data_IF_297066332212
#
_entry.id   IF_297066332212
#
_cell.length_a   1.000
_cell.length_b   1.000
_cell.length_c   1.000
_cell.angle_alpha   90.00
_cell.angle_beta   90.00
_cell.angle_gamma   90.00
#
_symmetry.space_group_name_H-M   'P 1'
#
loop_
_entity.id
_entity.type
_entity.pdbx_description
1 polymer ?
#
# COMPACT_ATOMS: atom_id res chain seq x y z
N UNK A 1 -20.28 -10.15 -1.39
CA UNK A 1 -18.62 -10.73 -1.49
C UNK A 1 -18.09 -9.04 -0.30
N UNK A 2 -18.88 -8.43 0.73
CA UNK A 2 -18.31 -7.57 1.73
C UNK A 2 -17.82 -9.04 3.03
N UNK A 3 -18.20 -9.92 3.00
CA UNK A 3 -18.02 -10.15 3.61
C UNK A 3 -16.30 -11.21 3.38
N UNK A 4 -15.89 -11.39 2.31
CA UNK A 4 -13.84 -10.99 2.70
C UNK A 4 -13.16 -9.78 2.27
N UNK A 5 -14.01 -8.87 2.27
CA UNK A 5 -13.31 -7.65 2.32
C UNK A 5 -12.39 -7.14 3.62
N UNK A 6 -13.91 -7.64 4.61
CA UNK A 6 -13.43 -7.56 6.02
C UNK A 6 -11.94 -8.33 6.48
N UNK A 7 -12.02 -9.54 6.03
CA UNK A 7 -11.06 -10.28 6.79
C UNK A 7 -9.42 -9.72 5.98
N UNK A 8 -9.71 -9.08 4.72
CA UNK A 8 -8.29 -8.81 3.54
C UNK A 8 -8.35 -7.26 4.45
N UNK A 9 -9.24 -6.37 4.99
CA UNK A 9 -8.85 -5.29 5.68
C UNK A 9 -7.77 -5.56 6.75
N UNK A 10 -8.51 -6.31 7.65
CA UNK A 10 -7.88 -7.05 8.98
C UNK A 10 -6.48 -7.20 8.48
N UNK A 11 -6.41 -8.19 7.21
CA UNK A 11 -4.96 -8.46 6.82
C UNK A 11 -4.01 -7.26 6.54
N UNK A 12 -4.43 -6.61 5.66
CA UNK A 12 -3.86 -5.47 6.00
C UNK A 12 -3.53 -4.37 6.44
N UNK A 13 -4.34 -3.74 7.59
CA UNK A 13 -3.87 -3.19 9.08
C UNK A 13 -2.90 -3.99 9.64
N UNK A 14 -3.04 -5.11 9.74
CA UNK A 14 -2.12 -5.98 10.63
C UNK A 14 -0.51 -5.80 9.90
N UNK A 15 -0.37 -5.89 8.61
CA UNK A 15 0.70 -5.97 7.54
C UNK A 15 0.98 -4.33 7.79
N UNK A 16 0.23 -3.30 7.94
CA UNK A 16 0.67 -1.81 7.42
C UNK A 16 1.07 -1.91 9.33
N UNK A 17 0.40 -2.11 10.11
CA UNK A 17 1.22 -2.06 11.54
C UNK A 17 2.62 -2.81 11.41
N UNK A 18 3.00 -4.01 11.23
CA UNK A 18 4.40 -4.57 10.81
C UNK A 18 5.34 -3.62 9.97
N UNK A 19 4.37 -2.76 8.88
CA UNK A 19 5.40 -1.94 7.91
C UNK A 19 5.86 -0.67 9.09
N UNK A 20 5.27 -0.35 9.80
CA UNK A 20 5.62 0.91 10.72
C UNK A 20 6.71 0.71 11.54
N UNK A 21 6.51 -0.71 12.56
CA UNK A 21 7.84 -1.25 12.81
C UNK A 21 8.64 -1.32 12.68
N UNK A 22 8.91 -1.92 11.01
CA UNK A 22 10.22 -1.80 10.23
C UNK A 22 10.35 -0.27 10.22
N UNK A 23 9.42 0.52 9.50
CA UNK A 23 9.72 2.06 9.21
C UNK A 23 10.74 2.42 10.83
N UNK A 24 10.15 1.95 11.87
CA UNK A 24 10.88 2.58 12.94
C UNK A 24 12.10 1.87 13.67
N UNK A 25 12.76 1.05 13.32
CA UNK A 25 13.80 0.34 13.54
C UNK A 25 14.35 1.14 12.60
N UNK A 26 14.38 1.02 11.19
CA UNK A 26 15.02 1.78 10.21
C UNK A 26 15.62 3.23 10.42
N UNK A 27 14.48 3.33 11.06
CA UNK A 27 14.73 5.31 11.40
C UNK A 27 15.17 5.51 12.62
N UNK A 28 14.76 4.84 13.77
CA UNK A 28 15.73 5.18 14.72
C UNK A 28 17.04 4.90 14.87
N UNK A 29 17.27 3.91 13.89
CA UNK A 29 18.93 3.68 13.39
C UNK A 29 19.60 4.81 13.31
N UNK A 30 19.42 6.01 13.00
CA UNK A 30 19.63 7.02 11.98
C UNK A 30 19.47 8.56 12.91
N UNK A 31 20.31 9.20 13.33
CA UNK A 31 20.63 10.53 13.68
C UNK A 31 19.96 11.43 12.88
N UNK A 32 19.88 10.98 11.78
CA UNK A 32 19.64 12.73 10.88
C UNK A 32 18.59 12.76 10.03
N UNK A 33 18.03 13.91 10.56
CA UNK A 33 16.59 14.18 10.29
C UNK A 33 16.48 14.13 8.36
N UNK A 34 17.66 14.82 8.00
CA UNK A 34 17.52 14.81 6.20
C UNK A 34 16.80 13.29 5.74
N UNK A 35 17.69 12.52 6.40
CA UNK A 35 17.44 11.17 6.08
C UNK A 35 15.63 10.53 5.71
N UNK A 36 15.75 10.63 7.70
CA UNK A 36 14.13 10.23 8.32
C UNK A 36 12.93 10.99 7.16
N UNK A 37 13.31 12.50 6.73
CA UNK A 37 12.49 12.95 6.09
C UNK A 37 12.30 12.56 4.99
N UNK A 38 13.24 11.91 4.08
CA UNK A 38 13.27 12.05 2.82
C UNK A 38 12.82 10.25 2.52
N UNK A 39 13.35 9.63 3.25
CA UNK A 39 12.13 8.32 3.36
C UNK A 39 10.86 8.05 3.43
N UNK A 40 10.19 9.07 4.41
CA UNK A 40 8.96 9.49 4.54
C UNK A 40 8.39 10.04 3.07
N UNK A 41 9.13 10.89 2.99
CA UNK A 41 8.26 11.40 1.64
C UNK A 41 8.44 10.25 0.09
N UNK A 42 9.46 9.75 0.24
CA UNK A 42 9.26 8.48 -0.85
C UNK A 42 8.52 7.59 -0.30
N UNK A 43 8.00 7.32 0.95
CA UNK A 43 6.85 6.25 1.08
C UNK A 43 5.70 7.03 0.75
N UNK A 44 5.18 7.93 0.92
CA UNK A 44 4.05 8.60 0.81
C UNK A 44 3.84 9.07 -0.95
N UNK A 45 5.03 9.67 -1.66
CA UNK A 45 4.98 9.67 -3.03
C UNK A 45 5.02 8.23 -3.31
N UNK A 46 5.75 7.02 -3.17
CA UNK A 46 5.13 5.83 -3.46
C UNK A 46 3.45 5.17 -3.28
N UNK A 47 3.24 5.49 -2.10
CA UNK A 47 1.74 5.47 -1.71
C UNK A 47 0.97 6.48 -2.54
N UNK A 48 1.07 7.41 -2.61
CA UNK A 48 -0.30 7.82 -3.85
C UNK A 48 -0.04 8.03 -4.95
N UNK A 49 1.63 7.46 -5.68
CA UNK A 49 1.38 6.60 -7.15
C UNK A 49 0.52 5.07 -7.02
N UNK A 50 0.64 4.56 -6.38
CA UNK A 50 -0.61 3.21 -6.38
C UNK A 50 -1.67 3.22 -6.54
N UNK A 51 -1.81 4.82 -5.62
CA UNK A 51 -3.85 4.91 -5.46
C UNK A 51 -4.03 5.45 -6.71
N UNK A 52 -2.87 6.56 -7.67
CA UNK A 52 -3.10 7.35 -8.63
C UNK A 52 -3.20 6.23 -9.72
N UNK A 53 -2.87 5.06 -9.96
CA UNK A 53 -2.05 4.27 -11.06
C UNK A 53 -3.23 2.97 -11.18
N UNK A 54 -3.79 3.15 -9.71
CA UNK A 54 -4.73 2.03 -8.85
C UNK A 54 -5.81 2.57 -9.64
N UNK A 55 -6.70 3.89 -9.63
CA UNK A 55 -7.71 4.41 -9.71
C UNK A 55 -7.92 5.06 -11.23
N UNK A 56 -6.50 5.28 -11.68
CA UNK A 56 -6.86 5.55 -13.30
C UNK A 56 -7.41 4.59 -13.74
N UNK A 57 -7.44 3.23 -13.76
CA UNK A 57 -7.76 1.86 -14.42
C UNK A 57 -9.27 2.03 -14.71
N UNK A 58 -9.68 2.80 -13.87
CA UNK A 58 -11.45 2.72 -13.73
C UNK A 58 -12.09 3.93 -14.27
N UNK A 59 -11.16 5.05 -14.49
CA UNK A 59 -11.97 6.42 -14.74
C UNK A 59 -12.50 6.44 -15.62
N UNK A 60 -12.77 5.77 -16.41
CA UNK A 60 -13.77 5.54 -18.36
C UNK A 60 -14.42 4.71 -17.98
N UNK A 61 -14.69 3.98 -16.86
CA UNK A 61 -16.27 3.17 -16.72
C UNK A 61 -17.21 3.54 -16.26
N UNK A 62 -18.43 3.54 -17.19
CA UNK A 62 -19.63 4.31 -16.70
C UNK A 62 -20.73 3.63 -15.65
N UNK A 63 -20.34 2.38 -15.41
CA UNK A 63 -20.79 1.66 -14.33
C UNK A 63 -20.00 0.48 -13.96
N UNK A 64 -19.70 0.30 -12.42
CA UNK A 64 -18.62 -0.69 -11.86
C UNK A 64 -19.44 -1.01 -10.71
N UNK A 65 -19.36 -2.26 -10.35
CA UNK A 65 -19.99 -3.04 -9.27
C UNK A 65 -19.34 -2.36 -7.78
N UNK A 66 -20.38 -2.25 -7.07
CA UNK A 66 -19.90 -1.46 -5.35
C UNK A 66 -18.45 -2.02 -4.71
N UNK A 67 -18.52 -3.16 -5.18
CA UNK A 67 -16.97 -3.69 -4.26
C UNK A 67 -15.87 -4.22 -5.87
N UNK A 68 -15.83 -3.74 -6.90
CA UNK A 68 -15.41 -3.87 -8.16
C UNK A 68 -14.06 -3.32 -7.38
N UNK A 69 -13.87 -1.71 -7.40
CA UNK A 69 -12.42 -1.35 -6.54
C UNK A 69 -11.78 -1.88 -5.42
N UNK A 70 -13.00 -1.84 -4.54
CA UNK A 70 -12.38 -2.15 -2.97
C UNK A 70 -11.32 -3.65 -3.53
N UNK A 71 -12.20 -4.68 -4.16
CA UNK A 71 -11.56 -5.86 -4.14
C UNK A 71 -10.28 -5.31 -5.35
N UNK A 72 -10.12 -5.08 -6.16
CA UNK A 72 -8.95 -4.55 -7.23
C UNK A 72 -7.88 -4.33 -6.01
N UNK A 73 -8.32 -3.58 -5.10
CA UNK A 73 -6.87 -2.98 -4.14
C UNK A 73 -6.87 -4.04 -3.02
N UNK A 74 -7.61 -4.80 -2.58
CA UNK A 74 -7.47 -5.76 -1.67
C UNK A 74 -7.13 -6.74 -1.66
N UNK A 75 -6.90 -7.43 -3.03
CA UNK A 75 -6.90 -8.75 -3.21
C UNK A 75 -6.35 -8.72 -4.32
N UNK A 76 -5.45 -7.57 -5.18
CA UNK A 76 -4.72 -7.54 -6.02
C UNK A 76 -3.32 -8.17 -5.69
N UNK A 77 -3.06 -9.38 -6.92
CA UNK A 77 -2.29 -10.47 -6.74
C UNK A 77 -0.94 -9.77 -5.96
N UNK A 78 -0.64 -8.52 -7.42
CA UNK A 78 0.36 -7.79 -7.59
C UNK A 78 1.23 -7.42 -6.03
N UNK A 79 0.08 -6.57 -5.53
CA UNK A 79 0.12 -6.42 -4.14
C UNK A 79 0.42 -7.18 -2.70
N UNK A 80 0.03 -8.30 -3.20
CA UNK A 80 0.68 -9.67 -1.97
C UNK A 80 2.17 -9.69 -2.43
N UNK A 81 2.19 -9.86 -3.92
CA UNK A 81 3.62 -9.78 -4.08
C UNK A 81 4.85 -9.26 -3.81
N UNK A 82 4.48 -8.16 -3.47
CA UNK A 82 5.29 -6.74 -3.52
C UNK A 82 5.23 -7.07 -1.56
N UNK A 83 4.46 -7.37 -1.08
CA UNK A 83 4.48 -7.27 0.33
C UNK A 83 4.90 -8.36 0.76
N UNK A 84 4.98 -9.77 -0.18
CA UNK A 84 6.09 -11.46 0.38
C UNK A 84 7.10 -10.97 0.12
N UNK A 85 7.28 -10.12 -0.99
CA UNK A 85 8.93 -9.71 -1.50
C UNK A 85 9.52 -9.12 -0.37
N UNK A 86 8.75 -7.95 0.04
CA UNK A 86 8.83 -6.82 1.32
C UNK A 86 9.37 -7.44 2.26
N UNK A 87 8.78 -8.66 2.64
CA UNK A 87 8.74 -9.19 3.89
C UNK A 87 10.46 -10.25 4.09
N UNK A 88 10.31 -10.90 2.47
CA UNK A 88 11.54 -11.85 2.50
C UNK A 88 12.51 -10.90 2.46
N UNK A 89 12.73 -9.50 1.84
CA UNK A 89 13.65 -8.67 1.64
C UNK A 89 13.98 -8.00 3.57
N UNK A 90 13.06 -8.11 4.17
CA UNK A 90 13.15 -7.86 5.67
C UNK A 90 13.76 -8.43 6.10
N UNK A 91 13.40 -10.04 5.96
CA UNK A 91 13.82 -10.89 6.92
C UNK A 91 15.58 -11.56 6.59
N UNK A 92 15.71 -11.61 5.15
CA UNK A 92 16.49 -12.70 4.60
C UNK A 92 17.92 -11.44 4.00
N UNK A 93 17.26 -10.11 3.45
CA UNK A 93 17.72 -9.23 2.93
C UNK A 93 19.25 -8.55 3.42
N UNK A 94 19.79 -9.08 4.57
CA UNK A 94 20.50 -8.92 5.08
C UNK A 94 21.69 -8.44 4.70
N UNK A 95 21.81 -9.77 3.66
CA UNK A 95 23.44 -9.89 3.16
C UNK A 95 23.39 -8.77 1.67
N UNK A 96 21.93 -8.28 1.33
CA UNK A 96 21.96 -7.21 -0.22
C UNK A 96 21.65 -5.67 -0.07
N UNK A 97 20.97 -5.58 1.26
CA UNK A 97 20.54 -4.14 1.92
C UNK A 97 22.00 -3.91 2.53
N UNK A 98 23.15 -4.05 2.45
CA UNK A 98 24.69 -3.26 2.62
C UNK A 98 24.40 -1.93 2.71
N UNK A 99 23.85 -1.00 1.98
CA UNK A 99 23.54 -0.10 1.39
C UNK A 99 23.17 0.64 2.53
N UNK A 100 22.98 1.97 3.01
CA UNK A 100 22.04 2.55 4.14
C UNK A 100 21.37 3.29 3.29
N UNK A 101 20.86 3.57 2.20
CA UNK A 101 19.58 3.98 1.30
C UNK A 101 18.85 3.19 0.95
N UNK A 102 18.75 1.37 0.55
CA UNK A 102 18.73 0.63 0.27
C UNK A 102 17.63 0.14 1.80
N UNK A 103 18.61 0.26 3.18
CA UNK A 103 17.50 -0.62 4.27
C UNK A 103 16.39 0.03 4.67
N UNK A 104 15.44 1.00 4.10
CA UNK A 104 14.46 1.19 4.31
C UNK A 104 13.37 0.97 3.13
N UNK A 105 13.75 0.65 2.00
CA UNK A 105 13.06 -0.06 1.07
C UNK A 105 12.09 -1.16 1.34
N UNK A 106 12.60 -2.60 2.05
CA UNK A 106 10.95 -2.81 3.05
C UNK A 106 10.17 -2.40 3.58
N UNK A 107 10.32 -1.54 4.18
CA UNK A 107 9.65 -0.38 4.88
C UNK A 107 8.28 0.20 3.39
N UNK A 108 9.26 0.88 3.08
CA UNK A 108 8.28 1.75 2.07
C UNK A 108 7.46 0.20 0.58
N UNK A 109 8.15 -0.37 0.67
CA UNK A 109 7.27 -1.55 -0.17
C UNK A 109 5.88 -2.15 0.62
N UNK A 110 5.92 -2.74 2.07
CA UNK A 110 5.46 -3.21 2.66
C UNK A 110 3.80 -1.77 3.12
N UNK A 111 4.54 -1.03 3.23
CA UNK A 111 3.94 0.21 3.79
C UNK A 111 2.70 0.27 2.36
N UNK A 112 3.26 1.27 1.69
CA UNK A 112 3.00 1.44 0.50
C UNK A 112 1.82 0.73 -0.06
N UNK A 113 1.67 -0.41 -0.38
CA UNK A 113 0.72 -1.85 -0.37
C UNK A 113 -0.50 -2.08 0.64
N UNK A 114 0.14 -1.70 2.26
CA UNK A 114 -0.90 -2.01 2.76
C UNK A 114 -1.72 -1.04 3.18
N UNK A 115 -1.03 0.52 3.02
CA UNK A 115 -1.62 1.45 3.45
C UNK A 115 -2.47 2.02 1.85
N UNK A 116 -2.01 1.50 1.27
CA UNK A 116 -2.93 1.82 -0.48
C UNK A 116 -3.61 0.96 -1.00
N UNK A 117 -3.64 -0.24 -0.31
CA UNK A 117 -5.14 -0.99 -0.44
C UNK A 117 -5.96 -0.72 0.98
N UNK A 118 -5.99 -0.35 1.92
CA UNK A 118 -6.96 -0.14 2.78
C UNK A 118 -7.61 1.72 2.57
N UNK A 119 -6.64 2.23 2.08
CA UNK A 119 -6.73 3.53 1.68
C UNK A 119 -7.68 3.43 0.01
N UNK A 120 -7.43 2.46 -0.78
CA UNK A 120 -8.17 2.57 -2.01
C UNK A 120 -9.38 1.73 -1.94
N UNK A 121 -9.56 0.99 -0.67
CA UNK A 121 -11.11 0.75 -0.14
C UNK A 121 -11.87 1.66 0.71
N UNK A 122 -11.35 2.58 1.20
CA UNK A 122 -12.17 3.91 1.83
C UNK A 122 -12.29 4.78 0.82
N UNK A 123 -11.81 5.14 -0.09
CA UNK A 123 -12.02 6.11 -1.15
C UNK A 123 -12.53 5.55 -2.30
N UNK A 124 -12.93 4.65 -2.57
CA UNK A 124 -13.62 3.91 -3.39
C UNK A 124 -15.09 4.62 -4.16
N UNK A 125 -15.29 4.82 -2.89
CA UNK A 125 -17.02 5.83 -3.14
C UNK A 125 -16.75 6.96 -3.28
N UNK A 126 -15.84 7.69 -2.91
CA UNK A 126 -16.04 9.08 -3.37
C UNK A 126 -15.38 8.72 -4.71
N UNK A 127 -14.74 8.36 -5.03
CA UNK A 127 -13.88 7.95 -6.54
C UNK A 127 -14.78 7.58 -7.38
N UNK A 128 -16.15 6.83 -7.46
CA UNK A 128 -17.07 6.59 -8.09
C UNK A 128 -17.92 7.99 -8.03
N UNK A 129 -18.60 8.31 -6.74
CA UNK A 129 -19.11 10.14 -7.08
C UNK A 129 -18.45 11.14 -7.84
N UNK A 130 -17.29 10.92 -7.99
CA UNK A 130 -16.32 11.91 -8.57
C UNK A 130 -16.54 11.92 -10.14
N UNK A 131 -16.56 10.59 -10.55
CA UNK A 131 -16.69 10.08 -11.59
C UNK A 131 -18.01 9.93 -12.21
N UNK A 132 -19.29 10.48 -11.89
CA UNK A 132 -20.48 9.82 -12.10
C UNK A 132 -20.48 8.79 -12.15
N UNK A 133 -19.69 7.51 -12.08
CA UNK A 133 -19.40 5.77 -12.00
C UNK A 133 -21.23 6.04 -11.12
N UNK A 134 -21.86 4.87 -12.16
CA UNK A 134 -23.17 4.26 -11.67
C UNK A 134 -22.29 2.92 -10.80
N UNK A 135 -23.49 2.57 -9.46
CA UNK A 135 -23.24 1.89 -8.85
C UNK A 135 -23.98 0.43 -9.13
N UNK A 136 -23.37 -0.83 -9.36
CA UNK A 136 -23.96 -1.68 -9.24
C UNK A 136 -24.38 -2.52 -8.42
N UNK A 137 -25.30 -3.07 -8.48
CA UNK A 137 -25.15 -4.79 -7.01
C UNK A 137 -25.11 -5.87 -7.39
#
# INVERSE_FOLDING_TARGET
>A
MGLILLPLLILWLGVGIYAIRIGYQVLAGTSQLSYTLSVCAIAMLALLLYLYFGFAQFKENKALWAFEIPMFFAANKLAFGVMILGLLLHWFGQGVLTFAYLKPLPFIMIFTVSFGAMAGVILSDTFMAKFEIQKTH
#
